data_IF_728924756422
#
_entry.id   IF_728924756422
#
_cell.length_a   1.000
_cell.length_b   1.000
_cell.length_c   1.000
_cell.angle_alpha   90.00
_cell.angle_beta   90.00
_cell.angle_gamma   90.00
#
_symmetry.space_group_name_H-M   'P 1'
#
loop_
_entity.id
_entity.type
_entity.pdbx_description
1 polymer ?
#
# COMPACT_ATOMS: atom_id res chain seq x y z
N UNK A 1 47.40 -8.96 -34.81
CA UNK A 1 46.11 -8.72 -34.54
C UNK A 1 46.43 -9.49 -33.68
N UNK A 2 45.61 -9.37 -32.08
CA UNK A 2 45.01 -9.80 -30.60
C UNK A 2 46.20 -9.50 -29.72
N UNK A 3 45.65 -8.67 -28.67
CA UNK A 3 46.33 -8.79 -27.17
C UNK A 3 45.84 -9.45 -26.61
N UNK A 4 46.58 -9.91 -25.21
CA UNK A 4 45.81 -10.27 -23.85
C UNK A 4 47.64 -10.49 -23.18
N UNK A 5 47.49 -9.88 -22.42
CA UNK A 5 47.52 -9.16 -21.08
C UNK A 5 47.41 -10.24 -20.26
N UNK A 6 48.06 -10.49 -19.09
CA UNK A 6 48.62 -10.07 -17.41
C UNK A 6 48.13 -11.33 -16.83
N UNK A 7 48.67 -12.22 -16.59
CA UNK A 7 48.56 -13.21 -15.20
C UNK A 7 49.42 -12.15 -13.95
N UNK A 8 48.99 -11.37 -13.13
CA UNK A 8 49.67 -10.93 -12.01
C UNK A 8 49.54 -11.53 -10.49
N UNK A 9 50.39 -12.86 -10.25
CA UNK A 9 50.04 -13.66 -8.84
C UNK A 9 50.48 -13.05 -7.92
N UNK A 10 49.75 -12.42 -7.07
CA UNK A 10 50.26 -10.83 -5.56
C UNK A 10 50.14 -12.17 -5.12
N UNK A 11 51.39 -13.16 -4.33
CA UNK A 11 51.38 -13.44 -3.23
C UNK A 11 51.17 -12.55 -1.75
N UNK A 12 50.35 -13.01 -1.04
CA UNK A 12 50.51 -12.11 0.65
C UNK A 12 49.79 -13.06 1.71
N UNK A 13 50.21 -13.54 2.29
CA UNK A 13 49.90 -14.59 3.34
C UNK A 13 50.05 -13.60 4.78
N UNK A 14 49.02 -13.12 5.37
CA UNK A 14 48.94 -12.69 6.16
C UNK A 14 47.94 -13.98 7.78
N UNK A 15 49.13 -14.26 8.45
CA UNK A 15 48.78 -14.78 9.42
C UNK A 15 48.17 -14.29 10.44
N UNK A 16 46.68 -13.90 11.29
CA UNK A 16 46.75 -13.44 12.90
C UNK A 16 45.29 -14.15 12.83
N UNK A 17 45.37 -15.23 14.08
CA UNK A 17 44.30 -15.80 14.83
C UNK A 17 43.80 -14.52 15.76
N UNK A 18 42.17 -14.51 15.53
CA UNK A 18 41.44 -14.03 16.16
C UNK A 18 40.02 -15.20 16.62
N UNK A 19 39.89 -15.73 17.43
CA UNK A 19 38.77 -16.55 17.68
C UNK A 19 37.61 -15.62 18.05
N UNK A 20 36.94 -14.92 17.56
CA UNK A 20 35.30 -14.50 17.35
C UNK A 20 34.44 -15.65 17.44
N UNK A 21 34.20 -15.50 18.54
CA UNK A 21 32.58 -16.57 18.79
C UNK A 21 31.64 -16.29 17.85
N UNK A 22 31.05 -17.51 17.46
CA UNK A 22 29.91 -17.42 16.42
C UNK A 22 28.87 -16.35 17.20
N UNK A 23 28.73 -14.66 17.02
CA UNK A 23 27.88 -13.84 17.62
C UNK A 23 26.70 -14.61 16.47
N UNK A 24 25.75 -15.10 17.06
CA UNK A 24 24.52 -15.93 17.13
C UNK A 24 23.40 -14.24 16.53
N UNK A 25 24.03 -14.09 14.91
CA UNK A 25 22.90 -12.97 14.61
C UNK A 25 21.64 -13.66 14.44
N UNK A 26 21.00 -12.79 16.22
CA UNK A 26 19.84 -12.81 16.11
C UNK A 26 19.43 -12.09 15.36
N UNK A 27 18.62 -12.32 14.29
CA UNK A 27 17.88 -12.19 13.36
C UNK A 27 16.58 -11.31 14.02
N UNK A 28 17.29 -9.78 14.44
CA UNK A 28 16.47 -8.86 14.49
C UNK A 28 14.84 -9.00 13.83
N UNK A 29 14.20 -10.21 14.36
CA UNK A 29 12.76 -10.17 13.90
C UNK A 29 12.46 -8.21 14.27
N UNK A 30 12.80 -7.16 13.67
CA UNK A 30 12.25 -6.66 13.89
C UNK A 30 10.40 -6.51 13.75
N UNK A 31 9.83 -6.37 15.21
CA UNK A 31 8.71 -6.31 15.08
C UNK A 31 7.66 -5.56 14.89
N UNK A 32 6.87 -6.21 13.76
CA UNK A 32 6.20 -4.96 12.94
C UNK A 32 5.16 -4.69 13.97
N UNK A 33 5.59 -3.88 14.45
CA UNK A 33 4.54 -3.33 15.53
C UNK A 33 3.60 -2.28 14.88
N UNK A 34 2.44 -2.50 14.43
CA UNK A 34 1.17 -1.95 14.09
C UNK A 34 0.67 -0.44 14.76
N UNK A 35 0.60 0.33 14.72
CA UNK A 35 -0.44 1.15 15.05
C UNK A 35 -1.53 1.69 14.85
N UNK A 36 -2.56 2.06 15.49
CA UNK A 36 -4.12 2.16 14.98
C UNK A 36 -4.43 3.86 15.08
N UNK A 37 -4.70 4.14 13.76
CA UNK A 37 -5.46 5.34 13.75
C UNK A 37 -6.84 4.99 13.87
N UNK A 38 -7.66 6.08 14.48
CA UNK A 38 -8.91 6.81 14.27
C UNK A 38 -9.25 8.36 13.34
N UNK A 39 -9.82 8.40 12.82
CA UNK A 39 -10.54 9.04 12.20
C UNK A 39 -10.86 10.36 12.88
N UNK A 40 -10.92 11.62 12.31
CA UNK A 40 -11.58 12.81 13.78
C UNK A 40 -12.73 12.50 13.94
N UNK A 41 -13.77 12.34 13.18
CA UNK A 41 -15.09 12.25 13.34
C UNK A 41 -15.21 10.82 14.29
N UNK A 42 -14.16 9.92 14.08
CA UNK A 42 -14.58 8.45 14.92
C UNK A 42 -15.20 7.48 14.35
N UNK A 43 -15.65 8.37 13.44
CA UNK A 43 -16.76 6.60 12.54
C UNK A 43 -15.87 5.98 11.44
N UNK A 44 -14.28 6.07 11.49
CA UNK A 44 -13.60 4.90 10.89
C UNK A 44 -12.18 4.99 12.18
N UNK A 45 -11.81 3.21 11.99
CA UNK A 45 -10.51 3.07 12.48
C UNK A 45 -9.78 2.06 11.56
N UNK A 46 -8.48 2.28 11.44
CA UNK A 46 -7.83 0.91 10.77
C UNK A 46 -5.99 1.34 11.51
N UNK A 47 -5.96 -0.54 11.37
CA UNK A 47 -4.15 -0.32 11.84
C UNK A 47 -3.19 -0.09 10.56
N UNK A 48 -1.82 0.37 10.72
CA UNK A 48 -1.02 0.86 9.79
C UNK A 48 0.45 -0.03 10.39
N UNK A 49 1.52 0.09 9.72
CA UNK A 49 2.68 0.23 9.91
C UNK A 49 3.09 1.37 10.96
N UNK A 50 4.19 0.76 12.06
CA UNK A 50 4.74 2.08 12.69
C UNK A 50 5.52 2.94 11.87
N UNK A 51 5.74 4.28 11.78
CA UNK A 51 6.67 4.86 10.91
C UNK A 51 6.31 5.58 9.97
N UNK A 52 5.20 5.11 9.12
CA UNK A 52 4.37 5.52 7.96
C UNK A 52 3.81 6.72 8.50
N UNK A 53 3.18 7.82 7.56
CA UNK A 53 2.86 9.39 7.42
C UNK A 53 1.02 9.23 7.59
N UNK A 54 0.96 9.82 8.10
CA UNK A 54 -0.68 10.20 8.19
C UNK A 54 -0.84 12.15 7.95
N UNK A 55 -1.55 11.83 6.60
CA UNK A 55 -2.46 13.75 6.44
C UNK A 55 -3.74 13.19 6.49
N UNK A 56 -4.34 13.87 7.89
CA UNK A 56 -5.65 14.11 7.93
C UNK A 56 -6.47 15.09 7.39
N UNK A 57 -7.23 15.27 6.83
CA UNK A 57 -7.95 16.29 6.15
C UNK A 57 -9.61 16.04 6.50
N UNK A 58 -10.49 17.01 6.55
CA UNK A 58 -12.39 16.91 6.88
C UNK A 58 -13.12 15.67 6.34
N UNK A 59 -12.31 15.72 5.01
CA UNK A 59 -13.27 15.25 4.10
C UNK A 59 -12.11 13.48 3.81
N UNK A 60 -10.57 13.70 4.17
CA UNK A 60 -9.87 12.40 3.40
C UNK A 60 -8.87 12.57 4.24
N UNK A 61 -8.54 11.25 4.15
CA UNK A 61 -7.33 10.98 4.99
C UNK A 61 -5.96 9.65 4.74
N UNK A 62 -4.78 10.38 4.32
CA UNK A 62 -3.94 9.62 3.57
C UNK A 62 -2.99 9.03 4.26
N UNK A 63 -2.46 8.19 4.13
CA UNK A 63 -1.37 7.14 4.54
C UNK A 63 -0.07 6.75 3.95
N UNK A 64 0.67 7.22 3.71
CA UNK A 64 1.77 7.15 2.73
C UNK A 64 2.79 6.28 3.89
N UNK A 65 4.00 5.48 2.95
CA UNK A 65 5.04 5.02 3.32
C UNK A 65 6.31 6.05 3.22
N UNK A 66 6.28 7.06 3.17
CA UNK A 66 7.18 7.84 2.14
C UNK A 66 6.25 9.32 2.53
N UNK A 67 7.77 10.25 2.59
CA UNK A 67 7.16 11.58 2.69
C UNK A 67 6.95 12.40 1.79
N UNK A 68 5.44 12.50 1.36
CA UNK A 68 4.87 13.29 0.41
C UNK A 68 5.70 14.94 0.00
N UNK A 69 6.11 15.69 0.67
CA UNK A 69 6.86 16.42 0.34
C UNK A 69 8.30 16.66 -0.26
N UNK A 70 8.34 15.80 0.00
CA UNK A 70 9.70 15.41 -0.39
C UNK A 70 10.08 14.74 -1.77
N UNK A 71 9.02 13.94 -1.73
CA UNK A 71 8.27 13.06 -2.95
C UNK A 71 7.66 14.37 -4.19
N UNK A 72 7.54 15.50 -3.99
CA UNK A 72 7.03 16.43 -5.17
C UNK A 72 5.26 16.49 -5.65
N UNK A 73 4.61 16.09 -4.67
CA UNK A 73 3.35 16.26 -4.90
C UNK A 73 2.62 15.21 -5.21
N UNK A 74 1.29 15.20 -5.81
CA UNK A 74 0.23 14.23 -5.95
C UNK A 74 0.57 13.57 -7.05
N UNK A 75 0.41 14.67 -8.09
CA UNK A 75 1.23 14.06 -9.66
C UNK A 75 2.37 13.03 -9.99
N UNK A 76 3.25 13.17 -9.00
CA UNK A 76 4.67 12.20 -9.64
C UNK A 76 4.09 10.78 -9.23
N UNK A 77 4.43 9.79 -10.48
CA UNK A 77 4.25 8.43 -10.41
C UNK A 77 4.90 7.32 -8.68
N UNK A 78 3.92 6.68 -8.58
CA UNK A 78 4.53 5.92 -7.23
C UNK A 78 5.92 5.00 -7.62
N UNK A 79 6.75 5.35 -7.03
CA UNK A 79 8.67 4.46 -7.01
C UNK A 79 8.19 3.24 -6.22
N UNK A 80 9.21 2.51 -6.23
CA UNK A 80 9.22 1.68 -5.80
C UNK A 80 9.08 1.27 -4.36
N UNK A 81 8.11 0.38 -4.20
CA UNK A 81 7.84 -0.06 -2.65
C UNK A 81 7.06 1.12 -2.25
N UNK A 82 6.96 2.42 -3.02
CA UNK A 82 5.87 3.20 -2.35
C UNK A 82 4.29 2.45 -2.53
N UNK A 83 3.69 2.57 -1.64
CA UNK A 83 2.22 2.68 -0.84
C UNK A 83 1.43 3.72 -0.64
N UNK A 84 0.57 4.83 -1.34
CA UNK A 84 -0.62 5.29 -0.99
C UNK A 84 -1.69 4.77 -0.91
N UNK A 85 -2.37 5.25 0.39
CA UNK A 85 -3.63 4.89 0.69
C UNK A 85 -4.27 6.14 1.13
N UNK A 86 -5.43 6.46 0.31
CA UNK A 86 -6.36 7.42 0.22
C UNK A 86 -7.78 7.07 1.27
N UNK A 87 -8.29 7.72 1.85
CA UNK A 87 -9.38 7.05 2.33
C UNK A 87 -10.63 8.12 2.40
N UNK A 88 -11.91 8.16 1.10
CA UNK A 88 -12.84 9.70 1.21
C UNK A 88 -13.72 9.03 2.43
N UNK A 89 -14.29 10.28 2.74
CA UNK A 89 -15.27 10.11 4.19
C UNK A 89 -16.13 10.43 3.18
N UNK A 90 -16.75 9.98 2.05
CA UNK A 90 -17.62 10.10 0.65
C UNK A 90 -18.67 11.23 1.48
N UNK A 91 -19.56 11.96 0.28
CA UNK A 91 -21.14 12.65 0.41
C UNK A 91 -22.28 11.12 1.33
N UNK A 92 -23.21 11.84 1.55
CA UNK A 92 -24.98 11.25 1.55
C UNK A 92 -25.15 10.34 0.21
N UNK A 93 -24.72 9.18 0.61
CA UNK A 93 -25.89 8.31 -0.50
C UNK A 93 -26.77 7.35 -0.25
N UNK A 94 -27.53 8.21 0.09
CA UNK A 94 -28.89 7.42 1.36
C UNK A 94 -29.73 6.33 -0.17
N UNK A 95 -29.64 6.90 -1.29
CA UNK A 95 -30.79 6.07 -2.33
C UNK A 95 -29.88 5.26 -2.63
N UNK A 96 -28.04 4.83 -2.71
CA UNK A 96 -27.32 4.04 -3.43
C UNK A 96 -27.39 2.73 -2.06
N UNK A 97 -27.18 1.78 -2.93
CA UNK A 97 -26.61 0.28 -2.34
C UNK A 97 -25.69 0.09 -2.74
N UNK A 98 -25.41 -1.27 -2.18
CA UNK A 98 -24.00 -1.96 -2.07
C UNK A 98 -24.40 -2.93 -3.98
N UNK A 99 -25.01 -3.21 -4.24
CA UNK A 99 -25.48 -3.39 -5.63
C UNK A 99 -25.22 -2.23 -6.77
N UNK A 100 -25.46 -1.42 -6.40
CA UNK A 100 -25.24 0.13 -7.39
C UNK A 100 -23.55 0.11 -7.40
N UNK A 101 -23.14 0.07 -6.11
CA UNK A 101 -21.28 0.11 -6.18
C UNK A 101 -21.13 -1.34 -7.13
N UNK A 102 -21.35 -2.37 -7.04
CA UNK A 102 -21.06 -3.66 -7.50
C UNK A 102 -20.98 -3.58 -9.12
N UNK A 103 -22.27 -2.87 -9.65
CA UNK A 103 -22.36 -2.23 -11.38
C UNK A 103 -21.31 -1.43 -11.17
N UNK A 104 -20.82 -0.80 -10.72
CA UNK A 104 -20.45 0.70 -10.62
C UNK A 104 -20.56 1.71 -11.06
N UNK A 105 -19.80 2.94 -11.32
CA UNK A 105 -20.03 4.29 -12.25
C UNK A 105 -18.71 3.88 -13.50
N UNK A 106 -19.12 3.66 -14.58
CA UNK A 106 -18.30 3.83 -15.37
C UNK A 106 -16.65 4.02 -15.74
N UNK A 107 -15.94 3.38 -16.10
CA UNK A 107 -14.72 4.11 -15.81
C UNK A 107 -13.88 2.80 -17.29
N UNK A 108 -13.90 3.22 -18.37
CA UNK A 108 -13.43 2.62 -19.65
C UNK A 108 -12.12 1.99 -20.05
N UNK A 109 -11.60 2.93 -19.18
CA UNK A 109 -10.21 3.21 -19.64
C UNK A 109 -9.23 2.30 -18.43
N UNK A 110 -9.61 1.89 -17.64
CA UNK A 110 -8.72 0.68 -16.88
C UNK A 110 -8.65 -0.38 -16.89
N UNK A 111 -7.35 -0.94 -17.02
CA UNK A 111 -7.38 -2.65 -16.92
C UNK A 111 -7.86 -3.41 -15.93
N UNK A 112 -8.95 -4.10 -15.71
CA UNK A 112 -9.40 -4.67 -14.74
C UNK A 112 -8.42 -6.21 -14.25
N UNK A 113 -8.33 -6.24 -13.52
CA UNK A 113 -7.24 -7.47 -12.65
C UNK A 113 -7.95 -8.04 -12.11
N UNK A 114 -8.67 -7.44 -11.19
CA UNK A 114 -10.07 -8.78 -10.24
C UNK A 114 -11.32 -7.56 -10.53
N UNK A 115 -12.27 -8.02 -10.66
CA UNK A 115 -13.62 -7.87 -11.35
C UNK A 115 -14.50 -7.00 -9.82
N UNK A 116 -15.27 -6.16 -10.06
CA UNK A 116 -15.63 -6.16 -8.75
C UNK A 116 -16.25 -6.82 -7.99
N UNK A 117 -16.18 -7.36 -6.62
CA UNK A 117 -16.66 -8.44 -5.84
C UNK A 117 -16.86 -8.25 -4.49
N UNK A 118 -17.99 -8.29 -3.69
CA UNK A 118 -18.10 -8.51 -2.72
C UNK A 118 -17.38 -9.37 -1.17
N UNK A 119 -17.30 -8.41 -0.54
CA UNK A 119 -15.66 -8.71 0.54
C UNK A 119 -16.42 -8.64 1.44
N UNK A 120 -15.94 -9.42 2.80
CA UNK A 120 -16.13 -8.91 4.44
C UNK A 120 -15.01 -8.21 4.99
N UNK A 121 -14.96 -7.15 5.08
CA UNK A 121 -14.12 -6.72 5.89
C UNK A 121 -14.42 -6.10 7.46
N UNK A 122 -14.07 -6.98 8.25
CA UNK A 122 -14.41 -6.18 10.07
C UNK A 122 -16.09 -6.59 10.48
N UNK A 123 -16.61 -7.57 9.54
CA UNK A 123 -18.05 -7.85 9.35
C UNK A 123 -18.92 -7.20 9.39
N UNK A 124 -18.49 -6.19 8.10
CA UNK A 124 -19.23 -5.12 7.28
C UNK A 124 -18.82 -5.18 5.46
N UNK A 125 -20.23 -5.32 4.64
CA UNK A 125 -19.67 -5.80 3.40
C UNK A 125 -19.21 -4.42 2.59
N UNK A 126 -18.08 -4.51 2.01
CA UNK A 126 -17.99 -3.95 0.53
C UNK A 126 -17.70 -4.62 -0.76
N UNK A 127 -17.59 -3.35 -1.36
CA UNK A 127 -17.54 -4.09 -3.28
C UNK A 127 -15.89 -3.73 -3.29
N UNK A 128 -15.13 -4.60 -2.91
CA UNK A 128 -13.57 -4.98 -3.74
C UNK A 128 -12.99 -4.60 -5.11
N UNK A 129 -12.45 -3.79 -5.88
CA UNK A 129 -11.90 -3.94 -7.06
C UNK A 129 -10.77 -3.80 -7.22
N UNK A 130 -9.57 -4.86 -8.25
CA UNK A 130 -8.35 -4.27 -8.58
C UNK A 130 -8.51 -4.04 -10.02
N UNK A 131 -7.70 -2.88 -9.93
CA UNK A 131 -7.13 -2.72 -11.21
C UNK A 131 -5.79 -2.18 -11.85
N UNK A 132 -5.32 -2.08 -12.84
CA UNK A 132 -4.48 -1.10 -13.80
C UNK A 132 -4.94 -0.11 -14.08
N UNK A 133 -4.16 0.88 -13.42
CA UNK A 133 -4.42 2.34 -14.14
C UNK A 133 -2.74 2.74 -14.72
N UNK A 134 -3.24 3.15 -16.39
CA UNK A 134 -1.80 3.61 -16.76
C UNK A 134 -1.79 5.17 -16.70
N UNK A 135 -1.51 5.21 -15.80
CA UNK A 135 -1.15 6.88 -15.01
C UNK A 135 0.71 6.36 -14.93
N UNK A 136 1.23 7.40 -15.18
CA UNK A 136 2.62 7.46 -15.62
C UNK A 136 3.59 6.68 -15.14
N UNK A 137 3.83 5.30 -15.69
CA UNK A 137 4.49 4.41 -15.52
C UNK A 137 3.60 2.79 -14.85
N UNK A 138 2.23 3.24 -14.97
CA UNK A 138 1.36 1.78 -14.38
C UNK A 138 1.36 2.04 -12.74
N UNK A 139 0.15 2.24 -12.38
CA UNK A 139 -0.38 2.25 -10.71
C UNK A 139 -0.99 0.96 -10.72
N UNK A 140 -1.46 0.12 -9.62
CA UNK A 140 -2.19 -0.67 -9.01
C UNK A 140 -2.98 -0.53 -8.14
N UNK A 141 -3.84 -0.28 -8.34
CA UNK A 141 -5.43 0.47 -7.26
C UNK A 141 -6.09 -1.12 -6.70
N UNK A 142 -6.19 -0.74 -5.62
CA UNK A 142 -6.81 -1.54 -4.97
C UNK A 142 -7.78 -0.99 -3.76
N UNK A 143 -9.09 -1.10 -4.37
CA UNK A 143 -10.25 -0.35 -4.12
C UNK A 143 -11.41 -1.21 -2.84
N UNK A 144 -11.92 -0.46 -1.90
CA UNK A 144 -12.82 -1.07 -1.39
C UNK A 144 -13.96 0.08 -1.21
N UNK A 145 -14.89 -0.32 -1.69
CA UNK A 145 -15.98 0.50 -1.14
C UNK A 145 -17.47 0.40 -0.39
N UNK A 146 -18.15 0.95 0.37
CA UNK A 146 -19.14 0.79 0.65
C UNK A 146 -20.13 1.86 1.26
N UNK A 147 -21.26 1.52 1.67
CA UNK A 147 -22.24 2.40 1.86
C UNK A 147 -22.90 1.85 3.76
N UNK A 148 -22.55 2.66 4.29
CA UNK A 148 -22.82 2.23 5.78
C UNK A 148 -23.95 3.56 6.32
N UNK A 149 -24.96 3.55 6.66
CA UNK A 149 -26.23 4.97 7.63
C UNK A 149 -26.43 5.85 6.22
N UNK A 150 -26.08 5.45 4.78
CA UNK A 150 -26.52 6.49 4.17
C UNK A 150 -25.40 7.22 3.85
N UNK A 151 -23.93 6.93 4.23
CA UNK A 151 -22.39 7.56 3.81
C UNK A 151 -21.96 6.81 3.02
N UNK A 152 -21.14 6.85 2.28
CA UNK A 152 -20.20 6.31 1.03
C UNK A 152 -18.92 6.38 2.04
N UNK A 153 -18.10 5.29 1.53
CA UNK A 153 -16.89 5.22 2.33
C UNK A 153 -16.38 4.75 1.34
N UNK A 154 -14.92 5.18 0.65
CA UNK A 154 -14.24 4.77 -0.46
C UNK A 154 -13.06 4.69 0.19
N UNK A 155 -12.01 3.45 -0.11
CA UNK A 155 -10.53 3.36 0.33
C UNK A 155 -9.78 3.06 -0.79
N UNK A 156 -8.66 3.40 -1.70
CA UNK A 156 -7.62 3.06 -2.64
C UNK A 156 -6.65 2.60 -1.79
N UNK A 157 -5.95 1.38 -1.92
CA UNK A 157 -4.66 1.57 -2.18
C UNK A 157 -4.04 1.72 -3.58
N UNK A 158 -3.12 2.77 -3.32
CA UNK A 158 -1.92 3.01 -4.81
C UNK A 158 -0.68 2.17 -4.75
N UNK A 159 -0.32 1.29 -5.27
CA UNK A 159 1.15 0.40 -5.18
C UNK A 159 1.57 1.08 -7.02
N UNK A 160 3.25 0.92 -7.10
CA UNK A 160 3.71 1.24 -8.41
C UNK A 160 3.49 -0.43 -9.08
N UNK A 161 3.06 -0.62 -10.34
CA UNK A 161 3.01 -1.79 -11.19
C UNK A 161 4.37 -2.66 -10.94
N UNK A 162 4.30 -3.65 -11.78
CA UNK A 162 5.84 -4.36 -11.87
C UNK A 162 6.38 -5.49 -10.86
N UNK A 163 7.80 -5.54 -10.88
CA UNK A 163 8.17 -6.67 -9.57
C UNK A 163 7.86 -6.11 -8.25
N UNK A 164 7.26 -5.11 -7.82
CA UNK A 164 7.46 -5.28 -6.42
C UNK A 164 5.77 -5.05 -5.87
N UNK A 165 4.86 -5.38 -6.91
CA UNK A 165 3.31 -5.21 -6.96
C UNK A 165 3.29 -6.46 -5.83
N UNK A 166 4.00 -7.33 -5.72
CA UNK A 166 3.39 -8.49 -5.12
C UNK A 166 3.28 -7.91 -3.16
N UNK A 167 4.64 -7.30 -2.99
CA UNK A 167 4.65 -7.11 -1.65
C UNK A 167 4.03 -5.97 -0.90
N UNK A 168 4.13 -4.97 -1.83
CA UNK A 168 3.16 -3.78 -2.14
C UNK A 168 1.75 -4.27 -1.55
N UNK A 169 1.18 -4.65 -2.32
CA UNK A 169 -0.10 -5.59 -2.24
C UNK A 169 -0.24 -6.21 -1.36
N UNK A 170 0.12 -7.25 -0.96
CA UNK A 170 0.27 -7.88 0.43
C UNK A 170 -0.08 -6.61 1.50
N UNK A 171 0.98 -5.24 1.76
CA UNK A 171 0.88 -4.94 3.11
C UNK A 171 -0.25 -3.47 2.76
N UNK A 172 -0.77 -3.31 1.75
CA UNK A 172 -2.19 -2.47 1.10
C UNK A 172 -2.96 -3.31 1.74
N UNK A 173 -2.98 -4.39 1.03
CA UNK A 173 -4.24 -5.56 1.67
C UNK A 173 -4.52 -5.36 3.22
N UNK A 174 -3.60 -5.75 3.71
CA UNK A 174 -4.01 -6.09 5.10
C UNK A 174 -3.99 -4.44 5.93
N UNK A 175 -3.94 -3.25 5.37
CA UNK A 175 -3.93 -2.57 5.82
C UNK A 175 -5.88 -1.92 5.91
N UNK A 176 -6.41 -2.29 4.39
CA UNK A 176 -7.55 -2.15 4.21
C UNK A 176 -8.54 -3.72 4.72
N UNK A 177 -7.68 -4.18 4.89
CA UNK A 177 -8.76 -5.56 5.98
C UNK A 177 -8.54 -5.29 7.15
N UNK A 178 -7.65 -3.74 7.48
CA UNK A 178 -8.38 -3.69 9.40
C UNK A 178 -8.98 -2.56 9.10
N UNK A 179 -9.59 -1.87 8.18
CA UNK A 179 -10.89 -0.66 8.50
C UNK A 179 -11.80 -1.14 9.22
N UNK A 180 -12.27 -0.68 10.00
CA UNK A 180 -13.55 -0.49 10.84
C UNK A 180 -14.49 0.80 11.09
N UNK A 181 -15.71 0.66 10.44
CA UNK A 181 -17.00 1.66 10.26
C UNK A 181 -17.83 1.39 11.72
N UNK A 182 -17.95 2.45 12.31
CA UNK A 182 -18.81 2.04 13.17
C UNK A 182 -20.18 2.54 12.76
#
# INVERSE_FOLDING_TARGET
MKKSLVAFFLSLIFVLSLSAPLVSAKTSSTSKTTSTYTSYDKSLTFSYPKGWFIEDRKDYICLTNFKRDSYGGESKPLEKWMIKIAIDLGPNMENYTLADLLKGFGDDDHKVIQPRKVVTVNGKKFVKEIVDVDLDGGTRVISLSTIQKGKYYYAEACIPSGNYVKKSQQEAEKILASIRIK
#
